data_IF_951560134199
#
_entry.id   IF_951560134199
#
_cell.length_a   1.000
_cell.length_b   1.000
_cell.length_c   1.000
_cell.angle_alpha   90.00
_cell.angle_beta   90.00
_cell.angle_gamma   90.00
#
_symmetry.space_group_name_H-M   'P 1'
#
loop_
_entity.id
_entity.type
_entity.pdbx_description
1 polymer ?
#
# COMPACT_ATOMS: atom_id res chain seq x y z
N UNK A 1 9.52 -24.93 -5.41
CA UNK A 1 10.50 -24.19 -5.56
C UNK A 1 10.54 -22.93 -4.69
N UNK A 2 11.41 -23.14 -3.72
CA UNK A 2 11.83 -22.01 -2.84
C UNK A 2 11.91 -20.56 -3.23
N UNK A 3 11.07 -19.66 -3.31
CA UNK A 3 11.16 -18.13 -3.52
C UNK A 3 12.31 -17.55 -2.75
N UNK A 4 13.42 -17.71 -3.29
CA UNK A 4 14.52 -16.76 -2.77
C UNK A 4 14.27 -15.24 -3.14
N UNK A 5 13.54 -14.80 -1.90
CA UNK A 5 13.21 -13.63 -1.54
C UNK A 5 14.63 -12.78 -1.24
N UNK A 6 14.69 -12.05 -2.47
CA UNK A 6 15.71 -10.71 -2.98
C UNK A 6 15.82 -10.42 -1.78
N UNK A 7 16.87 -9.79 -0.98
CA UNK A 7 16.41 -8.20 -0.12
C UNK A 7 16.32 -7.34 -0.86
N UNK A 8 16.18 -6.80 -2.06
CA UNK A 8 15.72 -6.03 -2.83
C UNK A 8 14.63 -5.77 -3.21
N UNK A 9 13.62 -7.13 -3.21
CA UNK A 9 12.73 -7.53 -3.58
C UNK A 9 11.74 -7.02 -1.90
N UNK A 10 11.98 -7.42 -0.82
CA UNK A 10 11.66 -6.92 0.71
C UNK A 10 12.01 -5.28 0.75
N UNK A 11 13.24 -5.09 0.32
CA UNK A 11 13.10 -3.11 0.44
C UNK A 11 12.37 -2.44 -0.08
N UNK A 12 12.25 -2.99 -1.58
CA UNK A 12 11.40 -2.35 -2.93
C UNK A 12 9.78 -2.56 -2.09
N UNK A 13 9.16 -3.77 -1.96
CA UNK A 13 8.04 -3.64 -1.07
C UNK A 13 7.68 -3.02 0.19
N UNK A 14 8.60 -2.61 0.98
CA UNK A 14 9.15 -1.71 2.15
C UNK A 14 9.20 -0.23 2.11
N UNK A 15 9.25 -0.05 0.80
CA UNK A 15 9.58 1.60 0.09
C UNK A 15 7.85 1.39 -0.33
N UNK A 16 7.64 0.61 -1.31
CA UNK A 16 6.24 1.05 -1.70
C UNK A 16 5.02 1.20 -0.53
N UNK A 17 5.12 0.06 0.88
CA UNK A 17 4.28 0.35 1.77
C UNK A 17 4.30 1.86 2.04
N UNK A 18 5.43 1.71 2.46
CA UNK A 18 5.49 3.87 2.89
C UNK A 18 5.27 4.26 2.25
N UNK A 19 4.91 4.54 0.91
CA UNK A 19 4.89 5.45 -0.51
C UNK A 19 3.68 5.53 -0.31
N UNK A 20 2.68 4.45 -0.57
CA UNK A 20 1.09 4.14 0.01
C UNK A 20 0.57 4.72 0.68
N UNK A 21 1.10 4.52 2.38
CA UNK A 21 0.88 4.90 3.52
C UNK A 21 0.93 6.59 3.20
N UNK A 22 1.61 7.36 3.07
CA UNK A 22 1.94 8.58 2.75
C UNK A 22 0.85 8.92 1.82
N UNK A 23 0.55 7.90 0.56
CA UNK A 23 -0.74 9.19 -0.20
C UNK A 23 -1.80 8.85 0.16
N UNK A 24 -2.01 7.37 0.89
CA UNK A 24 -3.08 7.75 1.79
C UNK A 24 -3.65 8.76 3.00
N UNK A 25 -2.67 8.86 3.76
CA UNK A 25 -2.63 9.71 4.32
C UNK A 25 -2.82 11.21 3.94
N UNK A 26 -2.53 11.87 2.66
CA UNK A 26 -2.91 13.50 2.15
C UNK A 26 -4.00 12.98 1.38
N UNK A 27 -4.22 11.90 0.87
CA UNK A 27 -5.60 11.52 0.25
C UNK A 27 -6.85 11.80 1.02
N UNK A 28 -6.90 11.41 2.07
CA UNK A 28 -7.14 11.28 3.45
C UNK A 28 -7.13 13.08 4.44
N UNK A 29 -6.08 13.24 4.27
CA UNK A 29 -6.25 14.98 4.57
C UNK A 29 -7.04 15.91 3.69
N UNK A 30 -7.02 15.79 2.59
CA UNK A 30 -7.35 16.63 1.24
C UNK A 30 -8.92 16.17 1.54
N UNK A 31 -9.46 14.90 1.33
CA UNK A 31 -10.74 14.19 1.53
C UNK A 31 -11.51 15.08 2.79
N UNK A 32 -10.68 15.39 3.88
CA UNK A 32 -11.40 15.84 4.96
C UNK A 32 -11.87 17.69 4.60
N UNK A 33 -10.93 18.28 3.82
CA UNK A 33 -10.93 19.69 3.82
C UNK A 33 -11.19 19.98 2.10
N UNK A 34 -12.02 18.77 1.23
CA UNK A 34 -12.57 18.91 0.14
C UNK A 34 -13.86 18.95 0.22
N UNK A 35 -14.53 19.81 -1.13
CA UNK A 35 -15.48 19.99 -2.09
C UNK A 35 -16.34 18.57 -2.28
N UNK A 36 -17.56 18.59 -2.40
CA UNK A 36 -18.64 17.56 -2.51
C UNK A 36 -18.21 17.03 -3.92
N UNK A 37 -17.61 17.73 -4.77
CA UNK A 37 -17.20 17.83 -6.28
C UNK A 37 -15.92 17.17 -6.24
N UNK A 38 -15.04 17.59 -5.38
CA UNK A 38 -13.68 17.19 -5.50
C UNK A 38 -13.55 15.55 -4.76
N UNK A 39 -14.46 15.36 -3.49
CA UNK A 39 -14.73 14.06 -2.75
C UNK A 39 -14.86 12.92 -3.73
N UNK A 40 -15.86 13.25 -4.91
CA UNK A 40 -16.23 12.20 -5.57
C UNK A 40 -15.17 11.25 -6.52
N UNK A 41 -14.24 12.38 -6.71
CA UNK A 41 -12.98 12.04 -7.83
C UNK A 41 -11.67 11.44 -6.35
N UNK A 42 -11.84 11.72 -5.84
CA UNK A 42 -10.79 11.51 -4.56
C UNK A 42 -11.05 10.44 -4.09
N UNK A 43 -12.15 9.96 -3.73
CA UNK A 43 -12.72 8.79 -2.52
C UNK A 43 -12.48 7.14 -3.84
N UNK A 44 -12.55 7.39 -4.91
CA UNK A 44 -12.42 6.17 -5.93
C UNK A 44 -10.50 5.68 -5.49
N UNK A 45 -9.80 7.03 -5.97
CA UNK A 45 -8.64 6.88 -5.93
C UNK A 45 -7.83 6.38 -4.12
N UNK A 46 -8.79 6.92 -3.11
CA UNK A 46 -7.97 6.41 -1.90
C UNK A 46 -8.72 5.17 -1.58
N UNK A 47 -10.01 4.49 -2.21
CA UNK A 47 -9.81 3.22 -2.17
C UNK A 47 -8.84 2.33 -2.99
N UNK A 48 -8.84 2.96 -4.12
CA UNK A 48 -7.64 2.21 -4.58
C UNK A 48 -6.17 1.79 -4.13
N UNK A 49 -5.65 3.16 -3.92
CA UNK A 49 -4.20 3.12 -2.92
C UNK A 49 -4.46 2.23 -1.69
N UNK A 50 -5.38 2.24 -0.77
CA UNK A 50 -5.98 1.08 0.07
C UNK A 50 -5.93 0.29 -0.25
N UNK A 51 -6.36 -0.41 -1.19
CA UNK A 51 -6.58 -2.17 -1.85
C UNK A 51 -5.07 -2.23 -2.20
N UNK A 52 -4.29 -1.73 -2.66
CA UNK A 52 -3.00 -1.93 -3.23
C UNK A 52 -1.83 -1.99 -2.09
N UNK A 53 -2.72 -0.99 -0.86
CA UNK A 53 -1.27 -1.15 0.02
C UNK A 53 -1.66 -2.73 0.96
N UNK A 54 -3.04 -3.03 1.05
CA UNK A 54 -3.53 -4.07 1.36
C UNK A 54 -2.26 -5.28 0.51
N UNK A 55 -2.67 -5.16 -0.63
CA UNK A 55 -1.87 -6.27 -1.74
C UNK A 55 -0.37 -6.30 -1.30
N UNK A 56 0.41 -4.96 -0.95
CA UNK A 56 1.89 -5.39 -0.54
C UNK A 56 1.89 -5.81 1.14
N UNK A 57 1.00 -5.26 1.52
CA UNK A 57 0.93 -6.27 2.93
C UNK A 57 0.92 -7.62 3.14
N UNK A 58 0.15 -8.44 2.22
CA UNK A 58 0.11 -9.40 2.10
C UNK A 58 0.88 -10.09 1.30
N UNK A 59 1.72 -9.66 0.50
CA UNK A 59 2.94 -10.11 -0.26
C UNK A 59 4.37 -9.92 0.99
N UNK A 60 4.51 -8.78 1.65
CA UNK A 60 5.23 -8.91 2.55
C UNK A 60 4.91 -9.61 3.62
N UNK A 61 4.01 -10.13 4.19
CA UNK A 61 3.04 -10.99 5.06
C UNK A 61 3.80 -12.96 4.79
N UNK A 62 3.73 -12.59 3.56
CA UNK A 62 3.81 -14.37 2.53
C UNK A 62 5.43 -14.33 2.73
N UNK A 63 6.04 -13.68 2.01
CA UNK A 63 7.49 -13.44 1.95
C UNK A 63 8.44 -13.57 3.19
N UNK A 64 7.53 -12.56 4.39
CA UNK A 64 8.09 -12.73 5.64
C UNK A 64 7.82 -14.30 6.48
N UNK A 65 6.44 -14.99 6.07
CA UNK A 65 5.88 -16.35 6.62
C UNK A 65 6.88 -17.15 5.96
N UNK A 66 7.35 -16.94 5.06
CA UNK A 66 7.96 -18.34 4.39
C UNK A 66 9.45 -18.48 5.29
N UNK A 67 10.04 -18.67 6.52
CA UNK A 67 10.91 -18.73 7.35
C UNK A 67 10.83 -20.11 8.02
N UNK A 68 9.58 -20.34 8.18
CA UNK A 68 9.42 -21.91 8.87
C UNK A 68 8.57 -22.87 7.95
N UNK A 69 8.97 -23.89 7.48
CA UNK A 69 8.80 -25.56 7.29
C UNK A 69 9.97 -26.27 7.09
#
# INVERSE_FOLDING_TARGET
MAVTVTKEELDRLRKRYKELGSVIDELTDTLGRASTATERVLEPELMRARKELASVVERLKSLSGDSSS
#
